data_IF_243520231080
#
_entry.id   IF_243520231080
#
_cell.length_a   1.000
_cell.length_b   1.000
_cell.length_c   1.000
_cell.angle_alpha   90.00
_cell.angle_beta   90.00
_cell.angle_gamma   90.00
#
_symmetry.space_group_name_H-M   'P 1'
#
loop_
_entity.id
_entity.type
_entity.pdbx_description
1 polymer ?
#
# COMPACT_ATOMS: atom_id res chain seq x y z
N UNK A 1 -10.77 6.01 -21.77
CA UNK A 1 -9.87 5.05 -22.52
C UNK A 1 -8.44 5.69 -22.71
N UNK A 2 -8.63 7.01 -23.78
CA UNK A 2 -7.44 7.58 -23.70
C UNK A 2 -6.63 8.04 -23.02
N UNK A 3 -7.10 8.79 -22.11
CA UNK A 3 -6.62 9.06 -20.58
C UNK A 3 -5.74 8.00 -19.61
N UNK A 4 -6.24 6.60 -19.86
CA UNK A 4 -5.65 5.51 -18.97
C UNK A 4 -4.33 4.95 -20.08
N UNK A 5 -4.44 5.08 -21.50
CA UNK A 5 -3.38 5.60 -22.13
C UNK A 5 -2.26 6.25 -22.29
N UNK A 6 -2.46 7.25 -22.13
CA UNK A 6 -1.74 8.09 -21.95
C UNK A 6 -0.88 8.02 -20.39
N UNK A 7 -1.52 7.84 -19.46
CA UNK A 7 -0.71 7.54 -18.55
C UNK A 7 -0.02 6.60 -18.32
N UNK A 8 -0.14 4.98 -19.08
CA UNK A 8 0.72 3.93 -19.14
C UNK A 8 1.84 4.52 -19.62
N UNK A 9 1.77 5.51 -20.73
CA UNK A 9 3.04 6.13 -21.50
C UNK A 9 3.93 6.56 -20.64
N UNK A 10 3.21 7.41 -20.04
CA UNK A 10 4.00 8.60 -18.85
C UNK A 10 4.89 7.84 -17.86
N UNK A 11 4.19 6.86 -17.26
CA UNK A 11 4.65 5.88 -16.21
C UNK A 11 5.76 5.46 -16.95
N UNK A 12 6.10 4.48 -17.80
CA UNK A 12 7.29 4.17 -18.47
C UNK A 12 7.99 4.73 -18.60
N UNK A 13 7.83 6.27 -19.17
CA UNK A 13 8.99 7.21 -19.50
C UNK A 13 8.87 7.94 -18.35
N UNK A 14 8.45 8.48 -16.99
CA UNK A 14 8.65 8.97 -16.50
C UNK A 14 9.44 8.07 -15.64
N UNK A 15 9.44 6.78 -15.40
CA UNK A 15 10.14 6.46 -14.52
C UNK A 15 11.19 6.10 -14.76
N UNK A 16 11.97 6.07 -15.98
CA UNK A 16 12.98 6.05 -16.33
C UNK A 16 13.87 6.95 -16.32
N UNK A 17 13.59 8.34 -16.82
CA UNK A 17 13.94 9.39 -16.69
C UNK A 17 13.96 9.73 -15.24
N UNK A 18 13.05 9.25 -14.58
CA UNK A 18 13.23 9.82 -12.90
C UNK A 18 15.11 9.11 -12.44
N UNK A 19 14.82 7.72 -12.55
CA UNK A 19 15.81 6.88 -12.24
C UNK A 19 17.57 7.13 -12.71
N UNK A 20 17.21 8.23 -14.15
CA UNK A 20 18.65 8.49 -14.15
C UNK A 20 18.64 9.70 -14.45
N UNK A 21 17.94 10.85 -13.51
CA UNK A 21 17.69 11.98 -12.59
C UNK A 21 18.05 12.16 -11.10
N UNK A 22 18.00 10.60 -10.84
CA UNK A 22 18.22 10.77 -9.20
C UNK A 22 19.41 9.66 -9.00
N UNK A 23 19.60 8.75 -9.87
CA UNK A 23 20.83 8.03 -9.91
C UNK A 23 22.44 9.58 -9.87
N UNK A 24 22.98 10.29 -9.47
CA UNK A 24 24.38 11.13 -10.33
C UNK A 24 25.52 10.38 -10.09
N UNK A 25 25.18 9.91 -8.63
CA UNK A 25 26.57 8.74 -8.66
C UNK A 25 26.58 7.11 -8.31
N UNK A 26 27.07 6.55 -9.41
CA UNK A 26 26.50 4.99 -9.13
C UNK A 26 27.18 4.40 -8.18
N UNK A 27 26.67 4.32 -7.14
CA UNK A 27 27.85 2.86 -6.24
C UNK A 27 27.48 1.52 -6.40
N UNK A 28 28.22 1.11 -6.71
CA UNK A 28 28.30 -0.40 -6.96
C UNK A 28 27.82 -1.21 -5.93
N UNK A 29 26.43 -1.94 -5.83
CA UNK A 29 25.87 -2.70 -4.96
C UNK A 29 26.46 -4.09 -5.45
N UNK A 30 27.32 -4.65 -4.46
CA UNK A 30 27.40 -6.58 -4.59
C UNK A 30 26.64 -6.65 -3.64
N UNK A 31 25.37 -7.37 -4.23
CA UNK A 31 24.69 -8.29 -3.63
C UNK A 31 24.62 -9.62 -3.71
N UNK A 32 24.77 -10.86 -2.92
CA UNK A 32 24.70 -12.06 -3.24
C UNK A 32 23.00 -12.44 -4.05
N UNK A 33 23.29 -13.33 -5.26
CA UNK A 33 22.62 -13.65 -6.21
C UNK A 33 20.93 -13.75 -5.30
N UNK A 34 20.69 -14.41 -4.40
CA UNK A 34 19.40 -14.19 -4.07
C UNK A 34 18.43 -13.32 -3.47
N UNK A 35 19.55 -12.11 -2.89
CA UNK A 35 18.43 -10.91 -2.67
C UNK A 35 18.57 -10.09 -3.71
N UNK A 36 19.64 -9.95 -5.14
CA UNK A 36 19.00 -9.16 -5.76
C UNK A 36 17.92 -9.68 -7.07
N UNK A 37 17.52 -10.97 -7.08
CA UNK A 37 16.18 -11.66 -7.45
C UNK A 37 14.85 -11.66 -6.40
N UNK A 38 15.24 -11.59 -5.19
CA UNK A 38 13.90 -11.64 -4.68
C UNK A 38 12.89 -10.47 -4.68
N UNK A 39 12.76 -9.86 -4.89
CA UNK A 39 11.46 -8.88 -4.94
C UNK A 39 10.97 -9.22 -6.59
N UNK A 40 11.53 -9.81 -7.54
CA UNK A 40 10.86 -10.17 -8.47
C UNK A 40 10.13 -11.87 -8.33
N UNK A 41 10.68 -13.03 -7.68
CA UNK A 41 10.21 -13.92 -7.01
C UNK A 41 9.00 -13.78 -6.32
N UNK A 42 9.18 -12.21 -5.15
CA UNK A 42 7.64 -12.30 -4.03
C UNK A 42 6.83 -11.57 -4.90
N UNK A 43 7.42 -10.61 -6.27
CA UNK A 43 5.69 -10.04 -6.67
C UNK A 43 5.12 -11.40 -7.91
N UNK A 44 6.27 -12.44 -8.26
CA UNK A 44 5.23 -13.25 -9.37
C UNK A 44 4.46 -14.31 -8.35
N UNK A 45 5.28 -14.52 -7.59
CA UNK A 45 4.61 -15.05 -5.92
C UNK A 45 3.42 -14.76 -5.65
N UNK A 46 3.29 -13.57 -4.81
CA UNK A 46 2.10 -12.26 -4.42
C UNK A 46 0.71 -12.52 -5.73
N UNK A 47 1.59 -12.57 -7.38
CA UNK A 47 0.47 -12.27 -8.32
C UNK A 47 -0.52 -13.61 -8.47
N UNK A 48 0.58 -14.86 -8.23
CA UNK A 48 0.14 -15.90 -8.39
C UNK A 48 -0.89 -16.45 -6.79
N UNK A 49 -0.28 -16.10 -5.67
CA UNK A 49 -1.54 -16.44 -4.51
C UNK A 49 -2.67 -15.94 -4.69
N UNK A 50 -2.65 -14.34 -5.14
CA UNK A 50 -3.72 -13.73 -5.41
C UNK A 50 -4.30 -14.12 -6.16
N UNK A 51 -4.44 -14.29 -7.18
CA UNK A 51 -5.17 -15.13 -8.29
C UNK A 51 -5.77 -16.79 -7.70
N UNK A 52 -5.01 -18.04 -6.96
CA UNK A 52 -5.62 -18.53 -6.35
C UNK A 52 -6.67 -18.19 -5.60
N UNK A 53 -6.38 -17.19 -4.48
CA UNK A 53 -7.20 -16.66 -3.65
C UNK A 53 -8.42 -16.10 -4.35
N UNK A 54 -8.32 -15.39 -5.19
CA UNK A 54 -9.74 -14.89 -5.69
C UNK A 54 -10.78 -16.03 -6.10
N UNK A 55 -10.18 -17.28 -6.56
CA UNK A 55 -10.96 -18.33 -6.75
C UNK A 55 -11.60 -19.13 -5.59
N UNK A 56 -10.65 -19.35 -4.44
CA UNK A 56 -11.26 -19.64 -3.69
C UNK A 56 -11.95 -18.96 -2.96
N UNK A 57 -12.10 -17.14 -3.13
CA UNK A 57 -13.22 -16.61 -2.73
C UNK A 57 -14.66 -17.26 -3.34
N UNK A 58 -14.77 -17.27 -4.50
CA UNK A 58 -15.88 -17.18 -5.34
C UNK A 58 -16.50 -18.65 -4.95
N UNK A 59 -15.51 -19.61 -4.39
CA UNK A 59 -16.50 -20.75 -3.81
C UNK A 59 -16.60 -21.19 -2.42
N UNK A 60 -16.21 -19.60 -1.69
CA UNK A 60 -16.32 -20.05 -0.05
C UNK A 60 -16.99 -18.95 0.53
N UNK A 61 -18.06 -18.08 -0.22
CA UNK A 61 -18.81 -16.87 -0.06
C UNK A 61 -19.22 -17.18 1.46
N UNK A 62 -19.64 -18.04 1.98
CA UNK A 62 -20.15 -18.29 3.06
C UNK A 62 -19.34 -18.46 4.56
N UNK A 63 -18.29 -19.30 3.95
CA UNK A 63 -16.84 -19.22 5.14
C UNK A 63 -16.03 -18.34 5.49
N UNK A 64 -16.08 -16.66 4.94
CA UNK A 64 -15.75 -16.01 5.10
C UNK A 64 -16.19 -14.81 6.32
N UNK A 65 -16.87 -14.90 7.04
CA UNK A 65 -17.75 -14.79 8.60
C UNK A 65 -17.13 -15.29 9.53
N UNK A 66 -16.36 -16.58 9.08
CA UNK A 66 -15.16 -16.89 9.85
C UNK A 66 -14.00 -16.58 10.41
N UNK A 67 -13.70 -15.41 9.38
CA UNK A 67 -12.31 -14.54 10.02
C UNK A 67 -13.03 -13.41 9.60
N UNK A 68 -14.10 -13.21 10.24
CA UNK A 68 -14.94 -11.48 10.31
C UNK A 68 -13.68 -10.30 10.79
N UNK A 69 -13.52 -10.88 11.70
CA UNK A 69 -12.63 -10.12 12.68
C UNK A 69 -11.44 -9.69 12.33
N UNK A 70 -10.86 -10.62 11.47
CA UNK A 70 -9.34 -10.31 10.66
C UNK A 70 -9.79 -9.24 9.22
N UNK A 71 -10.55 -9.83 8.82
CA UNK A 71 -11.00 -9.26 7.29
C UNK A 71 -11.66 -7.52 7.84
N UNK A 72 -12.33 -7.46 8.52
CA UNK A 72 -12.34 -6.29 9.70
C UNK A 72 -11.40 -5.21 9.43
N UNK A 73 -10.67 -6.08 10.63
CA UNK A 73 -9.26 -5.17 11.40
C UNK A 73 -8.39 -4.80 9.98
N UNK A 74 -8.24 -5.46 8.89
CA UNK A 74 -7.43 -5.12 7.88
C UNK A 74 -8.20 -4.48 6.61
N UNK A 75 -9.38 -4.52 6.53
CA UNK A 75 -10.25 -3.51 6.42
C UNK A 75 -10.71 -2.25 6.24
N UNK A 76 -10.55 -1.83 7.32
CA UNK A 76 -10.45 -0.69 8.18
C UNK A 76 -9.27 0.10 8.46
N UNK A 77 -8.16 -0.21 7.75
CA UNK A 77 -7.27 0.10 7.60
C UNK A 77 -6.18 -0.24 9.15
N UNK A 78 -6.19 -1.12 9.64
CA UNK A 78 -6.03 -1.64 11.22
C UNK A 78 -6.19 -0.26 12.33
N UNK A 79 -8.10 0.27 11.77
CA UNK A 79 -8.72 1.03 12.61
C UNK A 79 -7.99 2.34 12.28
N UNK A 80 -6.87 2.74 11.89
CA UNK A 80 -6.47 4.12 12.09
C UNK A 80 -7.43 5.39 11.47
N UNK A 81 -8.62 5.12 10.78
CA UNK A 81 -8.95 6.38 10.39
C UNK A 81 -9.89 6.98 12.09
N UNK A 82 -10.38 5.87 12.95
CA UNK A 82 -10.88 5.84 14.46
C UNK A 82 -9.57 6.57 14.81
N UNK A 83 -8.67 6.36 14.75
CA UNK A 83 -7.66 6.90 16.01
C UNK A 83 -7.21 8.15 15.52
N UNK A 84 -7.14 8.24 14.12
CA UNK A 84 -6.94 9.92 13.50
C UNK A 84 -8.10 10.37 13.60
N UNK A 85 -9.64 10.56 13.92
CA UNK A 85 -10.86 10.83 13.73
C UNK A 85 -10.86 11.39 15.64
N UNK A 86 -10.61 10.10 16.70
CA UNK A 86 -11.09 10.46 17.62
C UNK A 86 -10.45 10.81 19.20
N UNK A 87 -9.58 10.33 18.61
CA UNK A 87 -8.22 10.54 19.53
C UNK A 87 -7.34 11.59 19.37
N UNK A 88 -6.97 11.80 17.63
CA UNK A 88 -5.77 12.63 17.51
C UNK A 88 -6.35 14.29 17.29
N UNK A 89 -7.58 14.46 16.87
CA UNK A 89 -8.22 15.50 16.74
C UNK A 89 -9.03 15.96 18.14
N UNK A 90 -8.43 15.28 19.22
CA UNK A 90 -9.47 16.27 20.28
C UNK A 90 -8.51 16.59 20.70
N UNK A 91 -7.11 16.55 21.08
CA UNK A 91 -6.30 16.59 21.43
C UNK A 91 -6.23 18.67 21.16
N UNK A 92 -5.82 18.82 20.07
CA UNK A 92 -5.81 20.17 19.92
C UNK A 92 -7.10 20.76 19.57
N UNK A 93 -8.57 20.33 19.54
CA UNK A 93 -9.90 21.22 19.76
C UNK A 93 -10.05 21.40 21.16
N UNK A 94 -9.07 20.53 22.32
CA UNK A 94 -9.36 21.26 22.85
C UNK A 94 -8.44 22.06 23.92
N UNK A 95 -7.26 21.75 23.16
CA UNK A 95 -6.03 23.27 23.49
C UNK A 95 -6.60 24.26 22.89
N UNK A 96 -7.47 24.40 21.69
CA UNK A 96 -7.74 25.39 20.88
C UNK A 96 -9.26 26.00 21.93
N UNK A 97 -9.69 25.07 22.28
CA UNK A 97 -11.13 25.86 23.24
C UNK A 97 -10.53 26.38 24.92
N UNK A 98 -9.09 26.21 25.30
CA UNK A 98 -8.80 26.96 26.21
C UNK A 98 -7.67 27.66 26.14
N UNK A 99 -7.71 27.82 24.79
CA UNK A 99 -6.68 29.49 24.13
C UNK A 99 -8.16 30.37 23.95
N UNK A 100 -8.92 30.08 23.92
CA UNK A 100 -10.33 31.53 23.55
C UNK A 100 -11.19 31.39 24.67
N UNK A 101 -11.36 30.79 25.82
CA UNK A 101 -11.88 31.26 26.75
C UNK A 101 -10.82 31.64 27.96
N UNK A 102 -9.49 31.89 27.70
CA UNK A 102 -8.68 32.23 28.60
C UNK A 102 -8.25 33.99 27.76
#
# INVERSE_FOLDING_TARGET
>A
NFSIFFLMIMTIIGGSMLNWLMFFNPEMINLPKMMKLLTLVVCLMGGFMGYLLNYIFFLYKNKSLSFYNLKLFVGMMWFMPFISTLIIINFPLKMGLNLYKG
#
